data_IF_802250856771
#
_entry.id   IF_802250856771
#
_cell.length_a   1.000
_cell.length_b   1.000
_cell.length_c   1.000
_cell.angle_alpha   90.00
_cell.angle_beta   90.00
_cell.angle_gamma   90.00
#
_symmetry.space_group_name_H-M   'P 1'
#
loop_
_entity.id
_entity.type
_entity.pdbx_description
1 polymer ?
#
# COMPACT_ATOMS: atom_id res chain seq x y z
N UNK A 1 35.39 -5.06 -33.76
CA UNK A 1 35.53 -6.07 -33.79
C UNK A 1 36.00 -6.96 -32.81
N UNK A 2 35.37 -8.09 -32.36
CA UNK A 2 35.79 -8.84 -31.31
C UNK A 2 35.54 -8.74 -30.14
N UNK A 3 34.55 -9.11 -29.07
CA UNK A 3 33.65 -10.84 -28.89
C UNK A 3 34.19 -11.30 -27.64
N UNK A 4 33.67 -11.91 -26.87
CA UNK A 4 33.81 -13.50 -26.36
C UNK A 4 35.31 -13.45 -25.17
N UNK A 5 34.43 -13.61 -23.95
CA UNK A 5 33.78 -14.65 -23.22
C UNK A 5 33.65 -14.27 -21.84
N UNK A 6 32.06 -14.59 -21.50
CA UNK A 6 31.88 -15.27 -19.97
C UNK A 6 31.21 -16.39 -20.78
N UNK A 7 31.37 -18.08 -20.48
CA UNK A 7 30.84 -18.15 -19.02
C UNK A 7 31.28 -18.87 -18.03
N UNK A 8 31.54 -18.65 -16.31
CA UNK A 8 31.97 -19.97 -15.80
C UNK A 8 31.42 -19.71 -13.85
N UNK A 9 29.91 -19.88 -14.44
CA UNK A 9 29.12 -20.06 -12.98
C UNK A 9 27.58 -20.84 -13.38
N UNK A 10 27.79 -21.36 -14.56
CA UNK A 10 26.40 -22.44 -14.75
C UNK A 10 26.73 -23.95 -14.77
N UNK A 11 27.11 -23.71 -12.90
CA UNK A 11 27.96 -25.36 -12.71
C UNK A 11 27.34 -26.46 -11.35
N UNK A 12 25.97 -25.99 -11.29
CA UNK A 12 25.48 -26.74 -10.96
C UNK A 12 24.08 -27.23 -11.02
N UNK A 13 23.45 -26.95 -12.58
CA UNK A 13 22.74 -27.55 -13.32
C UNK A 13 22.80 -28.81 -14.37
N UNK A 14 24.36 -29.38 -14.79
CA UNK A 14 24.61 -30.50 -15.22
C UNK A 14 24.74 -31.99 -14.78
N UNK A 15 24.10 -31.57 -13.36
CA UNK A 15 24.62 -33.14 -12.47
C UNK A 15 23.35 -34.02 -12.41
N UNK A 16 22.42 -33.11 -13.19
CA UNK A 16 20.87 -33.52 -12.97
C UNK A 16 20.67 -34.54 -14.64
N UNK A 17 21.31 -34.38 -15.52
CA UNK A 17 20.62 -34.99 -17.03
C UNK A 17 21.78 -35.96 -17.22
N UNK A 18 22.20 -36.34 -16.39
CA UNK A 18 23.58 -37.54 -16.38
C UNK A 18 23.24 -38.81 -16.20
N UNK A 19 21.73 -38.99 -15.49
CA UNK A 19 20.99 -40.65 -15.27
C UNK A 19 19.69 -40.81 -15.88
N UNK A 20 19.40 -39.80 -17.05
CA UNK A 20 18.31 -40.42 -17.50
C UNK A 20 18.35 -40.88 -18.70
N UNK A 21 19.59 -41.49 -19.48
CA UNK A 21 19.58 -41.61 -20.94
C UNK A 21 20.52 -43.07 -21.26
N UNK A 22 21.07 -43.27 -20.05
CA UNK A 22 21.37 -44.49 -20.45
C UNK A 22 20.78 -45.71 -20.03
N UNK A 23 20.06 -47.20 -20.31
CA UNK A 23 19.95 -48.36 -20.11
C UNK A 23 18.10 -49.18 -20.06
N UNK A 24 17.94 -50.21 -20.45
CA UNK A 24 16.76 -50.51 -21.13
C UNK A 24 16.05 -51.54 -20.33
N UNK A 25 14.57 -51.45 -21.11
CA UNK A 25 13.84 -52.31 -21.27
C UNK A 25 14.11 -53.46 -20.37
N UNK A 26 12.53 -53.57 -19.30
CA UNK A 26 12.23 -55.23 -19.09
C UNK A 26 11.52 -55.36 -17.86
N UNK A 27 9.87 -56.00 -17.82
CA UNK A 27 9.44 -55.82 -16.80
C UNK A 27 9.74 -57.11 -15.75
N UNK A 28 8.91 -57.75 -14.87
CA UNK A 28 8.16 -56.85 -13.76
C UNK A 28 8.25 -57.50 -12.31
N UNK A 29 7.83 -56.98 -11.80
CA UNK A 29 7.56 -57.64 -10.25
C UNK A 29 8.21 -56.99 -8.96
N UNK A 30 6.92 -56.60 -7.85
CA UNK A 30 7.21 -56.47 -6.59
C UNK A 30 7.40 -55.66 -5.81
N UNK A 31 6.18 -55.29 -5.36
CA UNK A 31 5.92 -54.11 -3.94
C UNK A 31 6.29 -54.45 -3.14
N UNK A 32 6.93 -53.24 -2.79
CA UNK A 32 7.98 -53.09 -1.75
C UNK A 32 7.69 -51.53 -0.97
N UNK A 33 7.59 -51.75 0.33
CA UNK A 33 6.48 -50.39 1.35
C UNK A 33 6.46 -49.38 0.86
N UNK A 34 5.83 -48.52 1.32
CA UNK A 34 5.96 -47.20 1.29
C UNK A 34 7.15 -46.75 1.79
N UNK A 35 7.70 -45.81 1.20
CA UNK A 35 9.04 -44.72 1.61
C UNK A 35 8.95 -43.94 2.30
N UNK A 36 8.99 -44.03 3.39
CA UNK A 36 9.37 -42.94 4.54
C UNK A 36 9.63 -41.90 4.06
N UNK A 37 8.76 -40.06 4.06
CA UNK A 37 9.18 -38.93 4.01
C UNK A 37 10.07 -38.44 4.19
N UNK A 38 11.16 -37.47 3.49
CA UNK A 38 12.18 -36.87 4.11
C UNK A 38 12.02 -36.23 5.21
N UNK A 39 12.88 -36.22 6.17
CA UNK A 39 12.85 -35.34 7.27
C UNK A 39 12.94 -34.21 6.52
N UNK A 40 11.80 -32.83 6.75
CA UNK A 40 12.47 -31.66 6.65
C UNK A 40 12.99 -31.53 7.73
N UNK A 41 14.34 -30.77 7.73
CA UNK A 41 15.00 -30.19 8.56
C UNK A 41 14.04 -28.91 8.88
N UNK A 42 12.89 -28.84 10.08
CA UNK A 42 12.19 -27.83 10.63
C UNK A 42 13.36 -26.78 10.75
N UNK A 43 13.44 -25.81 10.53
CA UNK A 43 14.18 -24.28 10.98
C UNK A 43 13.49 -24.17 12.62
N UNK A 44 14.36 -23.95 13.38
CA UNK A 44 14.14 -24.17 14.54
C UNK A 44 13.25 -22.80 14.83
N UNK A 45 12.30 -22.86 15.56
CA UNK A 45 11.32 -21.01 15.84
C UNK A 45 12.44 -20.35 16.38
N UNK A 46 13.34 -20.46 17.31
CA UNK A 46 14.68 -19.63 17.75
C UNK A 46 15.57 -19.48 16.95
N UNK A 47 15.50 -19.71 15.15
CA UNK A 47 16.23 -19.18 14.49
C UNK A 47 15.83 -18.50 13.47
N UNK A 48 14.42 -18.76 13.55
CA UNK A 48 13.38 -17.66 12.82
C UNK A 48 13.25 -16.10 13.72
N UNK A 49 13.15 -16.44 15.08
CA UNK A 49 13.53 -15.04 15.51
C UNK A 49 14.60 -14.42 15.74
N UNK A 50 15.81 -15.12 15.45
CA UNK A 50 17.05 -14.68 15.76
C UNK A 50 17.12 -13.69 13.74
N UNK A 51 16.66 -14.54 12.79
CA UNK A 51 16.88 -13.84 11.64
C UNK A 51 16.01 -12.50 11.91
N UNK A 52 14.69 -12.34 12.12
CA UNK A 52 13.73 -11.43 12.27
C UNK A 52 14.39 -10.19 13.59
N UNK A 53 14.86 -10.42 14.48
CA UNK A 53 16.09 -9.88 15.22
C UNK A 53 17.24 -8.57 14.16
N UNK A 54 17.93 -9.74 13.59
CA UNK A 54 18.75 -9.55 12.50
C UNK A 54 18.14 -8.96 11.81
N UNK A 55 17.36 -8.97 10.83
CA UNK A 55 16.99 -8.51 9.94
C UNK A 55 16.23 -7.10 10.32
N UNK A 56 15.77 -6.85 12.19
CA UNK A 56 15.40 -5.38 12.24
C UNK A 56 16.89 -4.86 12.45
N UNK A 57 17.88 -5.34 13.17
CA UNK A 57 19.25 -4.41 13.41
C UNK A 57 19.86 -4.34 12.27
N UNK A 58 20.01 -4.96 10.74
CA UNK A 58 20.11 -4.98 9.34
C UNK A 58 19.23 -3.32 9.33
N UNK A 59 17.94 -3.72 9.54
CA UNK A 59 17.14 -2.39 8.89
C UNK A 59 17.31 -0.77 9.61
N UNK A 60 18.09 -0.90 10.98
CA UNK A 60 18.09 0.32 11.49
C UNK A 60 19.82 0.58 11.08
N UNK A 61 20.52 -0.27 10.92
CA UNK A 61 22.17 -0.10 10.24
C UNK A 61 21.17 1.01 8.89
N UNK A 62 20.65 0.29 8.36
CA UNK A 62 20.70 1.36 6.89
C UNK A 62 19.85 2.38 7.37
N UNK A 63 18.84 2.31 7.99
CA UNK A 63 18.12 3.64 7.96
C UNK A 63 19.18 5.04 9.16
N UNK A 64 20.11 4.47 9.66
CA UNK A 64 21.07 5.44 9.74
C UNK A 64 22.15 5.32 9.61
N UNK A 65 22.49 4.76 8.10
CA UNK A 65 23.35 5.31 7.57
C UNK A 65 22.83 5.79 6.26
N UNK A 66 21.60 5.20 5.74
CA UNK A 66 20.63 6.61 4.82
C UNK A 66 20.87 7.83 5.77
N UNK A 67 20.57 8.18 7.09
CA UNK A 67 20.49 9.43 7.61
C UNK A 67 21.84 10.16 7.83
N UNK A 68 22.82 9.03 7.76
CA UNK A 68 24.06 9.78 8.17
C UNK A 68 24.65 10.73 6.51
N UNK A 69 24.38 9.87 5.54
CA UNK A 69 24.54 10.13 4.11
C UNK A 69 23.78 11.45 3.79
N UNK A 70 22.72 11.69 3.95
CA UNK A 70 21.99 12.63 4.01
C UNK A 70 22.27 13.57 4.58
N UNK A 71 22.77 13.60 5.92
CA UNK A 71 23.94 14.65 6.52
C UNK A 71 24.76 15.35 6.54
N UNK A 72 25.24 14.27 5.69
CA UNK A 72 26.83 14.60 4.90
C UNK A 72 26.65 15.69 3.66
N UNK A 73 25.84 14.63 2.68
CA UNK A 73 25.51 15.52 1.79
C UNK A 73 24.87 16.74 2.18
N UNK A 74 24.25 17.05 3.08
CA UNK A 74 23.92 18.51 3.48
C UNK A 74 24.77 19.80 4.02
N UNK A 75 25.81 19.12 4.81
CA UNK A 75 27.14 19.42 5.57
C UNK A 75 27.96 20.05 3.75
N UNK A 76 28.28 18.83 2.86
CA UNK A 76 28.87 19.04 1.71
C UNK A 76 27.72 20.19 0.45
N UNK A 77 26.57 20.65 0.49
CA UNK A 77 26.31 21.27 0.02
C UNK A 77 25.68 22.61 0.65
N UNK A 78 26.73 22.79 2.33
CA UNK A 78 26.65 24.14 2.55
C UNK A 78 27.78 25.12 2.20
N UNK A 79 27.62 25.82 1.45
CA UNK A 79 28.82 26.52 0.40
C UNK A 79 29.99 27.21 1.48
N UNK A 80 30.81 26.73 1.10
CA UNK A 80 32.20 27.64 1.86
C UNK A 80 32.07 28.40 1.69
N UNK A 81 32.05 29.65 2.40
CA UNK A 81 31.72 31.02 2.82
C UNK A 81 31.59 31.85 3.89
N UNK A 82 32.16 31.48 5.26
CA UNK A 82 32.15 32.67 5.78
C UNK A 82 33.72 32.42 6.66
N UNK A 83 34.81 33.39 5.66
CA UNK A 83 35.72 33.58 6.69
C UNK A 83 36.15 34.58 7.43
N UNK A 84 35.98 34.08 9.02
CA UNK A 84 36.27 35.18 9.59
C UNK A 84 37.32 34.06 11.14
N UNK A 85 38.32 35.11 11.10
CA UNK A 85 39.49 33.72 11.70
C UNK A 85 38.83 33.56 12.99
N UNK A 86 39.82 32.42 13.61
CA UNK A 86 40.63 32.32 14.99
C UNK A 86 39.34 31.85 15.56
N UNK A 87 38.40 30.83 15.84
CA UNK A 87 38.69 30.01 16.99
C UNK A 87 37.29 28.72 16.46
N UNK A 88 37.84 27.71 15.64
CA UNK A 88 36.75 26.69 15.29
C UNK A 88 37.11 25.22 15.48
N UNK A 89 38.52 24.80 15.61
CA UNK A 89 38.72 23.43 15.86
C UNK A 89 38.26 22.67 16.97
N UNK A 90 38.11 23.43 18.17
CA UNK A 90 37.33 23.04 19.47
C UNK A 90 36.28 22.53 19.39
N UNK A 91 35.06 23.42 19.06
CA UNK A 91 33.88 23.07 18.82
C UNK A 91 33.62 21.83 17.91
N UNK A 92 34.24 21.81 16.57
CA UNK A 92 34.48 20.21 15.49
C UNK A 92 34.73 19.38 16.55
N UNK A 93 35.93 19.30 16.99
CA UNK A 93 36.83 18.14 17.95
C UNK A 93 35.58 17.75 18.99
N UNK A 94 35.32 18.77 19.92
CA UNK A 94 34.26 18.37 20.88
C UNK A 94 32.75 17.86 20.27
N UNK A 95 32.31 18.50 19.03
CA UNK A 95 30.81 17.29 18.34
C UNK A 95 31.54 15.99 18.07
N UNK A 96 33.13 15.97 17.39
CA UNK A 96 33.25 14.69 17.00
C UNK A 96 33.72 13.94 18.43
N UNK A 97 33.61 14.54 19.88
CA UNK A 97 34.15 13.77 20.81
C UNK A 97 32.65 13.20 21.29
N UNK A 98 31.88 13.86 21.25
CA UNK A 98 30.23 14.19 21.42
C UNK A 98 29.73 12.87 20.82
N UNK A 99 29.77 12.76 19.41
CA UNK A 99 29.56 11.88 18.55
C UNK A 99 29.84 10.17 18.83
N UNK A 100 31.86 10.68 19.14
CA UNK A 100 31.93 9.09 19.59
C UNK A 100 31.60 8.51 20.80
N UNK A 101 31.18 9.60 21.60
CA UNK A 101 30.90 9.47 22.59
C UNK A 101 29.49 8.58 22.67
N UNK A 102 28.65 9.07 21.67
CA UNK A 102 27.06 8.96 21.54
C UNK A 102 27.26 7.45 21.02
N UNK A 103 28.40 7.36 19.76
CA UNK A 103 28.15 6.01 19.35
C UNK A 103 29.41 5.23 19.99
N UNK A 104 29.73 5.62 21.18
CA UNK A 104 30.05 4.19 21.97
C UNK A 104 29.52 3.86 23.06
N UNK A 105 28.74 4.77 23.49
CA UNK A 105 27.14 4.61 24.72
C UNK A 105 26.19 3.65 23.81
N UNK A 106 26.01 4.35 22.39
CA UNK A 106 24.94 3.31 21.92
C UNK A 106 25.77 1.86 21.23
N UNK A 107 26.84 1.61 21.23
CA UNK A 107 28.00 0.17 20.74
C UNK A 107 27.78 -0.37 22.21
N UNK A 108 28.12 0.04 23.01
CA UNK A 108 28.23 -0.38 24.62
C UNK A 108 26.71 -0.71 25.20
N UNK A 109 25.71 -0.40 24.80
CA UNK A 109 24.01 -0.36 25.41
C UNK A 109 23.95 0.58 26.73
N UNK A 110 25.32 1.22 27.14
CA UNK A 110 24.96 1.95 28.36
C UNK A 110 24.05 3.59 28.56
N UNK A 111 23.41 3.48 27.09
CA UNK A 111 22.51 4.64 26.70
C UNK A 111 20.93 4.06 27.36
N UNK A 112 20.65 2.91 27.74
CA UNK A 112 19.38 2.44 28.25
C UNK A 112 19.55 2.47 29.74
N UNK A 113 20.94 2.82 30.43
CA UNK A 113 21.15 2.93 31.73
C UNK A 113 21.37 4.12 32.55
N UNK A 114 21.52 5.00 31.47
CA UNK A 114 21.78 6.57 32.15
C UNK A 114 20.05 7.15 32.07
N UNK A 115 19.80 8.28 32.88
CA UNK A 115 18.71 8.80 32.85
C UNK A 115 18.73 9.88 32.04
N UNK A 116 19.14 10.49 31.37
CA UNK A 116 19.61 11.11 30.22
C UNK A 116 19.09 10.94 28.72
N UNK A 117 19.69 9.19 28.44
CA UNK A 117 19.79 8.56 27.74
C UNK A 117 18.00 7.52 27.66
N UNK A 118 17.61 7.18 28.31
CA UNK A 118 16.40 6.72 28.64
C UNK A 118 14.79 7.96 28.26
N UNK A 119 15.59 9.44 29.09
CA UNK A 119 14.76 10.28 28.11
C UNK A 119 14.93 10.64 26.72
N UNK A 120 15.96 10.47 26.70
CA UNK A 120 16.45 10.86 24.52
C UNK A 120 15.59 9.58 23.88
N UNK A 121 15.91 8.51 24.27
CA UNK A 121 14.83 7.35 23.95
C UNK A 121 13.60 7.23 23.90
N UNK A 122 13.03 8.04 25.07
CA UNK A 122 11.55 7.91 24.88
C UNK A 122 11.42 9.51 23.74
N UNK A 123 12.03 10.20 24.01
CA UNK A 123 11.44 11.70 22.91
C UNK A 123 11.74 10.68 21.50
N UNK A 124 13.00 10.08 21.34
CA UNK A 124 12.79 9.07 19.98
C UNK A 124 11.70 8.47 19.00
N UNK A 125 11.47 7.83 20.66
CA UNK A 125 9.92 6.87 20.19
C UNK A 125 8.92 8.07 19.96
N UNK A 126 8.69 8.87 20.79
CA UNK A 126 7.68 9.47 20.27
C UNK A 126 7.74 10.28 18.98
N UNK A 127 8.73 10.56 18.96
CA UNK A 127 8.89 11.49 17.37
C UNK A 127 8.93 10.23 15.75
N UNK A 128 9.43 9.35 16.55
CA UNK A 128 9.00 8.01 15.06
C UNK A 128 7.41 7.51 15.66
N UNK A 129 6.72 8.09 16.32
CA UNK A 129 5.39 7.74 16.17
C UNK A 129 4.86 8.45 15.68
N UNK A 130 5.05 10.10 16.00
CA UNK A 130 4.52 11.10 15.13
C UNK A 130 4.92 10.94 13.90
N UNK A 131 6.11 10.89 13.22
CA UNK A 131 6.09 10.91 11.93
C UNK A 131 5.31 9.55 11.14
N UNK A 132 5.52 8.30 12.10
CA UNK A 132 4.53 7.26 11.23
C UNK A 132 3.16 7.33 11.29
N UNK A 133 2.67 8.37 12.54
CA UNK A 133 1.27 8.92 12.21
C UNK A 133 1.49 9.50 11.36
N UNK A 134 2.35 10.53 11.12
CA UNK A 134 2.24 11.90 10.00
C UNK A 134 2.42 10.87 8.48
N UNK A 135 3.07 9.82 7.94
CA UNK A 135 3.14 9.41 7.16
C UNK A 135 1.79 8.83 6.67
N UNK A 136 1.39 8.13 7.77
CA UNK A 136 -0.12 7.44 7.22
C UNK A 136 -0.89 8.16 6.83
N UNK A 137 -1.46 9.24 7.60
CA UNK A 137 -2.27 10.51 7.52
C UNK A 137 -1.76 10.85 6.17
N UNK A 138 -0.53 11.33 5.59
CA UNK A 138 -0.32 11.60 4.17
C UNK A 138 -0.24 10.87 2.89
N UNK A 139 0.20 9.07 3.40
CA UNK A 139 -0.18 8.25 2.20
C UNK A 139 -2.03 7.84 1.88
N UNK A 140 -2.56 8.30 3.16
CA UNK A 140 -4.29 7.81 3.04
C UNK A 140 -4.74 9.43 1.99
N UNK A 141 -4.63 10.39 2.02
CA UNK A 141 -4.55 11.85 1.46
C UNK A 141 -4.66 11.74 -0.05
N UNK A 142 -3.01 11.04 0.12
CA UNK A 142 -2.27 10.31 -1.52
C UNK A 142 -3.31 9.16 -2.02
N UNK A 143 -3.82 8.75 -1.32
CA UNK A 143 -4.41 7.58 -1.71
C UNK A 143 -5.83 7.69 -2.51
N UNK A 144 -6.50 8.76 -0.96
CA UNK A 144 -7.54 9.59 -1.45
C UNK A 144 -7.94 10.21 -2.72
N UNK A 145 -6.88 11.13 -2.87
CA UNK A 145 -6.22 12.17 -4.40
C UNK A 145 -6.19 11.08 -5.48
N UNK A 146 -5.13 10.22 -5.36
CA UNK A 146 -5.64 9.40 -6.58
C UNK A 146 -6.96 8.22 -6.97
N UNK A 147 -7.18 7.88 -5.98
CA UNK A 147 -9.01 7.50 -6.25
C UNK A 147 -9.65 8.37 -6.76
N UNK A 148 -10.20 9.26 -6.21
CA UNK A 148 -10.63 10.57 -6.43
C UNK A 148 -10.41 10.46 -8.44
N UNK A 149 -9.37 11.00 -8.50
CA UNK A 149 -8.79 11.02 -9.94
C UNK A 149 -8.76 10.12 -11.09
N UNK A 150 -8.80 8.65 -10.11
CA UNK A 150 -8.89 7.55 -11.51
C UNK A 150 -10.35 7.37 -11.49
N UNK A 151 -11.68 7.45 -10.33
CA UNK A 151 -12.92 7.45 -10.71
C UNK A 151 -13.59 8.42 -11.54
N UNK A 152 -13.34 9.99 -11.52
CA UNK A 152 -13.25 10.75 -12.54
C UNK A 152 -13.05 10.43 -13.96
N UNK A 153 -11.88 10.03 -14.01
CA UNK A 153 -10.88 9.87 -15.93
C UNK A 153 -12.50 8.23 -16.04
N UNK A 154 -12.32 7.45 -15.02
CA UNK A 154 -13.00 6.40 -15.79
C UNK A 154 -14.47 6.67 -16.22
N UNK A 155 -15.14 7.42 -15.09
CA UNK A 155 -16.45 8.07 -15.38
C UNK A 155 -16.58 9.00 -16.89
N UNK A 156 -15.09 9.91 -17.13
CA UNK A 156 -15.24 10.62 -18.33
C UNK A 156 -15.15 9.52 -19.57
N UNK A 157 -14.52 8.50 -19.08
CA UNK A 157 -14.06 7.41 -20.34
C UNK A 157 -15.66 6.94 -20.78
N UNK A 158 -16.37 6.63 -19.70
CA UNK A 158 -17.39 6.06 -19.89
C UNK A 158 -18.78 6.63 -20.29
N UNK A 159 -18.66 8.28 -19.97
CA UNK A 159 -19.55 9.09 -21.01
C UNK A 159 -19.44 8.97 -22.59
N UNK A 160 -17.72 9.25 -22.28
CA UNK A 160 -17.40 9.26 -23.62
C UNK A 160 -17.68 7.73 -24.85
N UNK A 161 -17.15 7.08 -24.45
CA UNK A 161 -18.73 5.43 -24.88
C UNK A 161 -19.52 5.66 -24.71
N UNK A 162 -20.33 5.60 -24.03
CA UNK A 162 -21.82 5.61 -23.98
C UNK A 162 -21.95 7.10 -25.38
N UNK A 163 -21.55 8.20 -25.31
CA UNK A 163 -21.71 9.54 -26.21
C UNK A 163 -21.34 8.67 -27.97
N UNK A 164 -20.35 8.14 -27.51
CA UNK A 164 -20.01 7.61 -29.40
C UNK A 164 -20.91 6.71 -29.34
N UNK A 165 -21.30 5.32 -28.90
CA UNK A 165 -21.63 4.52 -29.30
C UNK A 165 -23.51 4.35 -29.38
N UNK A 166 -24.17 5.67 -28.27
CA UNK A 166 -25.45 6.13 -28.74
C UNK A 166 -25.31 7.09 -29.66
N UNK A 167 -24.20 7.41 -30.48
CA UNK A 167 -24.58 8.44 -31.06
C UNK A 167 -25.38 10.14 -31.03
N UNK A 168 -24.86 10.40 -29.30
CA UNK A 168 -25.46 11.20 -28.91
C UNK A 168 -25.39 12.61 -29.64
N UNK A 169 -26.35 13.13 -29.78
CA UNK A 169 -25.82 14.88 -30.72
C UNK A 169 -25.12 15.58 -29.30
N UNK A 170 -24.42 16.81 -30.26
CA UNK A 170 -23.15 17.53 -29.29
C UNK A 170 -24.08 18.12 -28.06
N UNK A 171 -25.50 18.60 -28.37
CA UNK A 171 -26.24 19.09 -27.40
C UNK A 171 -27.17 18.49 -26.33
N UNK A 172 -27.01 17.12 -26.75
CA UNK A 172 -27.56 15.63 -25.76
C UNK A 172 -26.42 15.44 -24.94
N UNK A 173 -25.26 15.34 -25.64
CA UNK A 173 -24.10 14.91 -24.84
C UNK A 173 -23.56 16.00 -23.55
N UNK A 174 -23.67 17.09 -23.64
CA UNK A 174 -23.69 18.54 -23.14
C UNK A 174 -24.57 18.10 -22.00
N UNK A 175 -26.22 17.91 -22.43
CA UNK A 175 -26.90 17.96 -21.36
C UNK A 175 -27.27 16.92 -20.00
N UNK A 176 -26.64 15.50 -21.11
CA UNK A 176 -26.54 14.80 -20.05
C UNK A 176 -24.88 14.60 -19.09
N UNK A 177 -24.04 15.35 -19.71
CA UNK A 177 -23.35 15.41 -18.97
C UNK A 177 -22.97 16.02 -17.67
N UNK A 178 -23.28 17.55 -17.91
CA UNK A 178 -23.92 18.49 -16.92
C UNK A 178 -24.75 17.95 -16.06
N UNK A 179 -25.94 17.15 -16.30
CA UNK A 179 -26.65 16.01 -15.31
C UNK A 179 -26.10 15.45 -14.61
N UNK A 180 -25.21 14.26 -14.97
CA UNK A 180 -24.51 13.26 -14.49
C UNK A 180 -23.29 14.05 -13.19
N UNK A 181 -22.69 15.11 -13.42
CA UNK A 181 -21.81 15.89 -13.11
C UNK A 181 -22.68 17.11 -12.08
N UNK A 182 -23.79 16.96 -12.38
CA UNK A 182 -24.79 17.94 -10.94
C UNK A 182 -24.96 16.65 -10.16
N UNK A 183 -25.45 15.62 -10.58
CA UNK A 183 -25.81 14.13 -9.45
C UNK A 183 -24.48 13.94 -9.05
N UNK A 184 -23.68 14.09 -9.27
CA UNK A 184 -22.30 13.40 -8.59
C UNK A 184 -21.74 14.50 -7.59
N UNK A 185 -21.64 15.81 -7.74
CA UNK A 185 -21.37 16.76 -6.84
C UNK A 185 -22.35 16.81 -5.92
N UNK A 186 -23.64 16.58 -5.77
CA UNK A 186 -24.99 16.31 -4.97
C UNK A 186 -24.63 15.21 -4.27
N UNK A 187 -23.95 14.01 -4.85
CA UNK A 187 -23.52 12.69 -4.69
C UNK A 187 -22.28 12.95 -3.12
N UNK A 188 -21.61 13.32 -3.61
CA UNK A 188 -20.36 13.86 -2.79
C UNK A 188 -20.54 14.74 -1.89
N UNK A 189 -21.61 16.29 -1.75
CA UNK A 189 -22.11 16.49 -0.55
C UNK A 189 -22.82 15.69 0.30
N UNK A 190 -23.80 15.12 -0.13
CA UNK A 190 -24.30 13.69 0.84
C UNK A 190 -23.46 12.50 1.66
N UNK A 191 -21.91 12.32 1.21
CA UNK A 191 -21.23 11.69 1.55
C UNK A 191 -20.26 12.33 2.50
N UNK A 192 -20.23 13.77 2.58
CA UNK A 192 -19.33 14.79 3.39
C UNK A 192 -20.29 14.99 4.29
N UNK A 193 -21.66 15.32 4.37
CA UNK A 193 -22.70 15.45 5.39
C UNK A 193 -22.62 13.90 6.52
N UNK A 194 -22.69 12.85 6.06
CA UNK A 194 -22.39 11.51 6.48
C UNK A 194 -21.67 11.87 7.26
N UNK A 195 -20.38 12.19 6.81
CA UNK A 195 -18.98 12.15 7.33
C UNK A 195 -18.50 12.72 8.28
N UNK A 196 -19.28 13.93 8.50
CA UNK A 196 -19.36 14.92 9.30
C UNK A 196 -20.10 14.85 9.97
N UNK A 197 -21.61 13.84 10.32
CA UNK A 197 -22.34 13.23 11.21
C UNK A 197 -23.34 14.16 10.87
N UNK A 198 -23.97 14.50 9.95
CA UNK A 198 -25.19 15.56 10.06
C UNK A 198 -25.96 14.74 9.63
N UNK A 199 -26.37 13.73 9.25
CA UNK A 199 -26.86 13.27 8.33
C UNK A 199 -27.02 11.27 8.89
N UNK A 200 -27.76 10.61 9.33
CA UNK A 200 -27.64 9.07 9.22
C UNK A 200 -27.37 8.78 8.03
N UNK A 201 -26.67 7.35 8.21
CA UNK A 201 -26.51 6.79 6.76
C UNK A 201 -27.86 5.78 6.10
N UNK A 202 -28.58 5.94 6.69
CA UNK A 202 -30.49 5.24 6.50
C UNK A 202 -30.67 6.59 5.27
N UNK A 203 -30.74 7.70 5.78
CA UNK A 203 -31.22 8.97 5.55
C UNK A 203 -30.25 9.54 4.42
N UNK A 204 -28.89 9.62 3.90
CA UNK A 204 -28.06 9.70 3.61
C UNK A 204 -28.87 8.70 2.02
N UNK A 205 -28.66 7.01 2.16
CA UNK A 205 -29.07 6.53 1.47
C UNK A 205 -30.37 6.42 0.80
N UNK A 206 -31.58 7.25 1.21
CA UNK A 206 -32.66 7.60 0.83
C UNK A 206 -32.58 8.19 -0.14
N UNK A 207 -32.12 9.48 0.04
CA UNK A 207 -31.63 10.88 -0.75
C UNK A 207 -30.67 10.61 -1.83
N UNK A 208 -29.86 9.52 -1.68
CA UNK A 208 -29.11 8.86 -2.89
C UNK A 208 -29.97 8.49 -4.12
N UNK A 209 -30.93 7.39 -3.42
CA UNK A 209 -31.82 7.17 -4.31
C UNK A 209 -32.58 7.65 -5.20
N UNK A 210 -33.14 8.71 -4.45
CA UNK A 210 -34.15 9.82 -5.06
C UNK A 210 -33.70 10.71 -5.88
N UNK A 211 -32.33 10.91 -5.99
CA UNK A 211 -31.40 11.82 -6.37
C UNK A 211 -30.63 11.11 -7.79
N UNK A 212 -30.77 10.04 -7.57
CA UNK A 212 -30.12 9.23 -9.05
C UNK A 212 -32.28 9.11 -9.97
N UNK A 213 -33.44 8.62 -8.92
CA UNK A 213 -34.06 8.64 -9.59
C UNK A 213 -34.36 9.65 -10.29
N UNK A 214 -34.58 11.21 -9.88
CA UNK A 214 -34.17 12.10 -10.46
C UNK A 214 -33.81 12.34 -11.81
N UNK A 215 -32.36 12.14 -11.54
CA UNK A 215 -31.53 12.37 -12.89
C UNK A 215 -31.58 11.09 -13.77
N UNK A 216 -31.97 10.13 -13.68
CA UNK A 216 -32.26 8.77 -14.46
C UNK A 216 -33.78 9.67 -15.40
N UNK A 217 -34.72 9.93 -14.68
CA UNK A 217 -35.71 10.76 -14.99
C UNK A 217 -35.39 11.76 -15.96
N UNK A 218 -34.65 12.53 -15.81
CA UNK A 218 -34.23 14.00 -16.58
C UNK A 218 -33.46 13.65 -17.64
N UNK A 219 -32.69 12.69 -17.99
CA UNK A 219 -31.70 12.59 -18.56
C UNK A 219 -32.11 11.49 -19.82
N UNK A 220 -33.07 10.50 -19.38
CA UNK A 220 -34.11 9.30 -19.78
C UNK A 220 -34.41 10.42 -21.00
N UNK A 221 -35.66 11.39 -20.49
CA UNK A 221 -36.20 12.63 -21.09
C UNK A 221 -35.27 13.14 -22.53
N UNK A 222 -34.26 13.48 -22.28
CA UNK A 222 -33.41 13.71 -23.86
C UNK A 222 -32.83 12.91 -24.87
N UNK A 223 -32.89 11.18 -24.12
CA UNK A 223 -32.96 10.57 -25.31
C UNK A 223 -33.67 9.68 -25.62
N UNK A 224 -33.31 9.10 -26.93
CA UNK A 224 -34.29 8.56 -27.94
C UNK A 224 -34.36 6.73 -27.08
N UNK A 225 -35.49 5.94 -27.42
CA UNK A 225 -35.65 4.74 -26.66
C UNK A 225 -34.36 3.76 -26.80
N UNK A 226 -33.33 3.42 -27.87
CA UNK A 226 -32.05 2.95 -28.64
C UNK A 226 -31.12 3.35 -27.40
N UNK A 227 -31.58 4.69 -27.19
CA UNK A 227 -30.34 5.46 -26.06
C UNK A 227 -30.51 5.23 -25.33
N UNK A 228 -31.66 5.12 -24.37
CA UNK A 228 -32.44 4.66 -22.96
C UNK A 228 -31.76 3.42 -22.92
N UNK A 229 -31.85 2.61 -23.58
CA UNK A 229 -31.33 1.50 -23.26
C UNK A 229 -30.05 0.65 -23.37
N UNK A 230 -28.88 1.50 -23.99
CA UNK A 230 -27.38 1.97 -23.67
C UNK A 230 -27.25 2.88 -22.41
N UNK A 231 -27.88 3.66 -22.01
CA UNK A 231 -27.75 4.68 -21.03
C UNK A 231 -28.20 3.65 -19.59
N UNK A 232 -29.11 2.53 -19.61
CA UNK A 232 -29.20 2.27 -18.25
C UNK A 232 -28.50 0.97 -18.38
N UNK A 233 -27.87 0.18 -19.65
CA UNK A 233 -26.86 -0.05 -19.62
C UNK A 233 -25.34 0.27 -18.71
N UNK A 234 -24.84 1.72 -19.22
CA UNK A 234 -23.55 2.35 -18.68
C UNK A 234 -24.02 2.38 -16.76
N UNK A 235 -25.41 2.77 -16.69
CA UNK A 235 -25.98 2.90 -15.57
C UNK A 235 -25.96 1.78 -14.31
N UNK A 236 -26.11 0.75 -14.91
CA UNK A 236 -25.84 -0.50 -14.15
C UNK A 236 -24.59 -1.17 -14.16
N UNK A 237 -23.38 -0.50 -14.96
CA UNK A 237 -22.08 -0.86 -14.83
C UNK A 237 -21.36 -0.54 -14.02
N UNK A 238 -21.97 1.18 -13.67
CA UNK A 238 -21.31 1.86 -12.75
C UNK A 238 -21.20 1.25 -11.35
N UNK A 239 -22.79 0.98 -11.40
CA UNK A 239 -23.36 0.44 -9.78
C UNK A 239 -22.84 -0.64 -9.19
N UNK A 240 -22.09 -1.77 -10.44
CA UNK A 240 -21.53 -3.09 -10.32
C UNK A 240 -20.17 -3.17 -9.64
N UNK A 241 -19.79 -2.12 -10.49
CA UNK A 241 -17.87 -1.59 -10.35
C UNK A 241 -17.77 -0.25 -9.11
N UNK A 242 -18.72 0.00 -8.43
CA UNK A 242 -18.54 0.99 -7.80
C UNK A 242 -18.80 0.81 -6.51
N UNK A 243 -19.19 -0.35 -5.85
CA UNK A 243 -18.84 -1.33 -4.98
C UNK A 243 -17.47 -1.41 -4.32
N UNK A 244 -17.29 -0.52 -3.24
CA UNK A 244 -16.20 -1.02 -2.53
C UNK A 244 -16.06 -2.82 -2.27
N UNK A 245 -15.14 -3.44 -2.37
CA UNK A 245 -14.71 -4.61 -2.43
C UNK A 245 -14.58 -4.62 -0.78
N UNK A 246 -14.76 -4.36 -0.29
CA UNK A 246 -14.55 -4.02 1.45
C UNK A 246 -15.14 -3.91 2.23
N UNK A 247 -16.88 -3.32 1.62
CA UNK A 247 -17.83 -3.61 2.14
C UNK A 247 -18.44 -5.26 2.37
N UNK A 248 -17.88 -6.24 1.55
CA UNK A 248 -18.14 -7.42 1.06
C UNK A 248 -17.84 -8.64 2.15
N UNK A 249 -16.67 -7.61 2.65
CA UNK A 249 -15.77 -8.42 3.93
C UNK A 249 -16.04 -8.50 5.08
N UNK A 250 -16.98 -7.49 5.79
CA UNK A 250 -17.25 -7.32 7.02
C UNK A 250 -18.63 -8.32 7.66
N UNK A 251 -18.90 -8.61 6.73
CA UNK A 251 -20.62 -9.31 7.57
C UNK A 251 -20.48 -10.69 7.34
N UNK A 252 -19.26 -11.29 7.49
CA UNK A 252 -19.21 -12.74 7.21
C UNK A 252 -18.71 -13.50 8.55
N UNK A 253 -17.62 -12.80 9.39
CA UNK A 253 -17.23 -13.53 10.75
C UNK A 253 -17.29 -12.68 11.61
N UNK A 254 -18.14 -12.92 12.60
CA UNK A 254 -18.66 -12.15 13.57
C UNK A 254 -19.44 -12.70 14.94
N UNK A 255 -20.04 -14.29 14.36
CA UNK A 255 -21.32 -14.40 14.90
C UNK A 255 -21.40 -15.90 15.35
N UNK A 256 -20.46 -16.48 15.82
CA UNK A 256 -19.59 -17.80 16.59
C UNK A 256 -18.85 -17.73 17.73
N UNK A 257 -19.94 -17.15 18.78
CA UNK A 257 -18.79 -16.96 20.20
C UNK A 257 -19.98 -16.96 20.97
N UNK A 258 -20.89 -17.11 21.46
CA UNK A 258 -22.19 -17.03 22.61
C UNK A 258 -23.17 -17.40 23.03
N UNK A 259 -23.20 -18.85 22.78
CA UNK A 259 -23.98 -19.40 23.27
C UNK A 259 -23.50 -20.91 23.83
N UNK A 260 -23.14 -20.93 24.92
CA UNK A 260 -23.41 -22.03 26.45
C UNK A 260 -23.02 -21.96 27.38
N UNK A 261 -23.51 -21.73 28.75
CA UNK A 261 -23.51 -21.92 29.76
C UNK A 261 -23.95 -21.05 30.90
N UNK A 262 -25.35 -21.38 30.63
CA UNK A 262 -25.95 -21.06 32.19
C UNK A 262 -27.73 -21.89 32.13
N UNK A 263 -27.36 -22.77 33.65
CA UNK A 263 -28.67 -23.21 33.97
C UNK A 263 -29.02 -24.42 34.12
N UNK A 264 -28.66 -25.44 34.30
CA UNK A 264 -29.05 -26.92 34.95
C UNK A 264 -28.36 -27.36 35.96
#
# INVERSE_FOLDING_TARGET
MNRFLGPASLGVSLLALGVALWGPSGEPAVQSPPPSPPAQAAVSPELEDLVDELEGRIKMLEDNALSLSRRMMLLEQRPGGAAGGAAAPAALASEVEQLRAEVRGLSTGQTLHSEGGRQYFKEMLVSVQDEMRTEQREQRQQRVLQDQTQLQAQRTERLRRFASDARLSSSQERDVTRRLDDENAKRQALFDSMQAGDKSFRDVRQEMRQLREQTDTEVKALLDESQRTQYDEMRREEWQRGRPREWQQGQGQGQQGGRRSRGG
#
